data_IF_270457138718
#
_entry.id   IF_270457138718
#
_cell.length_a   1.000
_cell.length_b   1.000
_cell.length_c   1.000
_cell.angle_alpha   90.00
_cell.angle_beta   90.00
_cell.angle_gamma   90.00
#
_symmetry.space_group_name_H-M   'P 1'
#
loop_
_entity.id
_entity.type
_entity.pdbx_description
1 polymer ?
#
# COMPACT_ATOMS: atom_id res chain seq x y z
N UNK A 1 -16.45 9.69 -27.14
CA UNK A 1 -15.27 9.63 -27.05
C UNK A 1 -15.05 11.49 -27.22
N UNK A 2 -15.71 12.21 -27.49
CA UNK A 2 -16.27 13.44 -26.76
C UNK A 2 -16.30 13.86 -25.42
N UNK A 3 -16.89 12.98 -24.64
CA UNK A 3 -17.06 12.94 -23.53
C UNK A 3 -15.91 13.55 -22.17
N UNK A 4 -15.07 12.32 -22.23
CA UNK A 4 -13.57 12.79 -21.42
C UNK A 4 -13.36 14.47 -21.84
N UNK A 5 -13.21 14.61 -22.65
CA UNK A 5 -12.37 16.18 -23.23
C UNK A 5 -13.46 16.96 -22.34
N UNK A 6 -14.57 17.29 -22.17
CA UNK A 6 -15.43 18.08 -21.63
C UNK A 6 -15.99 18.01 -20.36
N UNK A 7 -15.44 16.70 -19.77
CA UNK A 7 -15.42 16.27 -18.64
C UNK A 7 -14.33 16.83 -17.60
N UNK A 8 -12.74 17.07 -18.64
CA UNK A 8 -11.72 17.66 -17.82
C UNK A 8 -11.72 18.60 -18.11
N UNK A 9 -12.26 19.47 -18.94
CA UNK A 9 -12.41 20.84 -19.09
C UNK A 9 -13.70 21.66 -17.79
N UNK A 10 -14.77 21.12 -17.73
CA UNK A 10 -15.34 21.72 -17.05
C UNK A 10 -15.48 21.49 -15.63
N UNK A 11 -13.96 19.98 -14.83
CA UNK A 11 -14.22 20.28 -13.81
C UNK A 11 -12.83 20.98 -13.11
N UNK A 12 -12.45 21.93 -14.16
CA UNK A 12 -11.41 22.91 -13.78
C UNK A 12 -9.74 22.20 -13.23
N UNK A 13 -9.65 20.97 -12.66
CA UNK A 13 -8.27 20.10 -12.38
C UNK A 13 -7.42 20.05 -13.30
N UNK A 14 -7.81 20.33 -14.31
CA UNK A 14 -6.78 19.76 -15.59
C UNK A 14 -6.83 18.66 -16.29
N UNK A 15 -6.16 18.38 -17.08
CA UNK A 15 -6.09 16.62 -17.72
C UNK A 15 -4.58 15.99 -16.50
N UNK A 16 -4.94 14.45 -16.27
CA UNK A 16 -4.25 13.84 -15.53
C UNK A 16 -2.90 13.92 -16.17
N UNK A 17 -1.62 13.78 -15.21
CA UNK A 17 -0.39 14.17 -15.32
C UNK A 17 0.04 12.85 -15.30
N UNK A 18 0.22 12.01 -16.35
CA UNK A 18 0.73 10.76 -16.72
C UNK A 18 2.38 10.99 -16.22
N UNK A 19 2.86 9.79 -15.04
CA UNK A 19 3.88 9.71 -15.10
C UNK A 19 5.08 8.94 -16.37
N UNK A 20 6.43 9.88 -16.99
CA UNK A 20 7.06 9.40 -17.67
C UNK A 20 7.50 7.83 -17.23
N UNK A 21 8.27 7.02 -18.25
CA UNK A 21 8.96 6.02 -18.12
C UNK A 21 10.44 6.03 -17.24
N UNK A 22 10.07 5.01 -16.06
CA UNK A 22 11.35 5.34 -14.52
C UNK A 22 11.03 6.51 -13.78
N UNK A 23 9.37 6.87 -13.79
CA UNK A 23 9.69 8.08 -13.07
C UNK A 23 8.66 7.18 -11.85
N UNK A 24 7.81 6.38 -12.10
CA UNK A 24 7.09 5.62 -10.70
C UNK A 24 8.06 5.29 -10.20
N UNK A 25 8.12 5.27 -8.60
CA UNK A 25 8.73 5.12 -7.79
C UNK A 25 7.79 4.19 -6.70
N UNK A 26 7.15 4.13 -6.78
CA UNK A 26 6.01 3.35 -6.03
C UNK A 26 4.67 2.82 -6.52
N UNK A 27 4.55 0.93 -6.43
CA UNK A 27 3.47 0.43 -6.48
C UNK A 27 2.53 0.03 -5.11
N UNK A 28 1.25 -0.04 -5.07
CA UNK A 28 0.29 -0.39 -3.87
C UNK A 28 -0.69 -1.08 -4.37
N UNK A 29 -0.60 -2.19 -3.50
CA UNK A 29 -1.49 -3.38 -3.35
C UNK A 29 -2.44 -3.46 -2.13
N UNK A 30 -3.54 -2.98 -2.39
CA UNK A 30 -4.34 -1.96 -1.29
C UNK A 30 -5.35 -3.61 -0.68
N UNK A 31 -5.22 -4.56 -1.05
CA UNK A 31 -5.74 -5.90 -0.37
C UNK A 31 -5.11 -6.64 -0.97
N UNK A 32 -5.11 -7.84 -0.06
CA UNK A 32 -4.45 -9.39 -0.63
C UNK A 32 -6.10 -10.34 -0.01
N UNK A 33 -6.17 -11.31 -0.86
CA UNK A 33 -7.01 -12.21 -0.61
C UNK A 33 -6.67 -13.15 0.67
N UNK A 34 -5.38 -13.13 0.46
CA UNK A 34 -4.53 -14.45 1.33
C UNK A 34 -3.49 -13.88 1.77
N UNK A 35 -2.91 -13.78 2.66
CA UNK A 35 -1.47 -13.89 3.44
C UNK A 35 -0.25 -13.77 1.98
N UNK A 36 -0.34 -12.56 1.76
CA UNK A 36 0.83 -12.06 0.55
C UNK A 36 2.23 -13.15 0.65
N UNK A 37 2.54 -13.07 2.50
CA UNK A 37 4.02 -13.18 2.83
C UNK A 37 4.04 -14.70 3.54
N UNK A 38 4.95 -15.67 2.97
CA UNK A 38 5.39 -16.85 3.09
C UNK A 38 6.76 -16.52 3.27
N UNK A 39 7.62 -16.64 5.11
CA UNK A 39 8.58 -16.74 5.44
C UNK A 39 9.65 -15.71 4.38
N UNK A 40 10.42 -15.31 3.57
CA UNK A 40 10.78 -14.75 3.01
C UNK A 40 10.69 -14.35 1.76
N UNK A 41 9.31 -14.79 1.25
CA UNK A 41 8.93 -14.49 -0.18
C UNK A 41 7.55 -13.55 0.40
N UNK A 42 7.24 -12.68 -0.80
CA UNK A 42 6.22 -12.00 -0.52
C UNK A 42 5.14 -12.61 -2.60
N UNK A 43 4.34 -12.71 -2.63
CA UNK A 43 3.40 -13.07 -3.43
C UNK A 43 2.57 -11.59 -3.81
N UNK A 44 2.67 -10.98 -5.06
CA UNK A 44 2.11 -9.86 -5.50
C UNK A 44 1.27 -10.04 -6.52
N UNK A 45 0.47 -9.62 -6.62
CA UNK A 45 -0.58 -9.74 -7.94
C UNK A 45 0.16 -9.53 -9.13
N UNK A 46 0.03 -10.43 -10.25
CA UNK A 46 0.74 -9.48 -11.58
C UNK A 46 2.06 -9.56 -11.79
N UNK A 47 2.82 -9.65 -10.60
CA UNK A 47 4.26 -9.78 -10.42
C UNK A 47 4.96 -11.23 -10.28
N UNK A 48 3.54 -11.71 -8.98
CA UNK A 48 4.73 -13.11 -8.91
C UNK A 48 5.06 -13.38 -7.42
N UNK A 49 5.97 -13.88 -7.54
CA UNK A 49 6.28 -14.51 -6.06
C UNK A 49 7.85 -13.88 -5.89
N UNK A 50 8.17 -12.93 -5.15
CA UNK A 50 9.43 -12.21 -5.05
C UNK A 50 10.35 -12.83 -3.72
N UNK A 51 11.60 -12.97 -3.44
CA UNK A 51 12.22 -13.41 -2.54
C UNK A 51 12.46 -11.69 -1.46
N UNK A 52 12.26 -11.13 -0.28
CA UNK A 52 12.12 -10.62 0.22
C UNK A 52 13.55 -10.90 1.51
N UNK A 53 14.13 -10.21 2.17
CA UNK A 53 14.54 -9.93 3.41
C UNK A 53 13.75 -9.47 4.15
N UNK A 54 13.18 -10.13 5.45
CA UNK A 54 11.91 -9.77 6.44
C UNK A 54 13.02 -9.73 7.71
N UNK A 55 13.39 -7.75 7.73
CA UNK A 55 14.06 -7.72 8.80
C UNK A 55 13.40 -7.96 10.58
N UNK A 56 11.69 -8.27 10.38
CA UNK A 56 10.98 -8.45 11.57
C UNK A 56 10.23 -9.35 11.32
N UNK A 57 9.82 -10.44 11.90
CA UNK A 57 8.35 -11.74 11.79
C UNK A 57 7.52 -10.78 12.11
N UNK A 58 6.25 -10.96 11.26
CA UNK A 58 5.39 -10.90 11.19
C UNK A 58 4.69 -10.89 12.70
N UNK A 59 4.09 -10.43 13.64
CA UNK A 59 3.40 -10.59 14.68
C UNK A 59 2.20 -11.74 14.92
N UNK A 60 1.80 -12.40 15.75
CA UNK A 60 1.12 -13.40 15.77
C UNK A 60 -0.55 -12.79 15.89
N UNK A 61 -1.40 -13.26 15.43
CA UNK A 61 -2.69 -11.70 15.29
C UNK A 61 -3.04 -11.17 14.24
N UNK A 62 -1.64 -10.46 13.51
CA UNK A 62 -1.76 -9.57 12.63
C UNK A 62 -2.24 -10.02 11.47
N UNK A 63 -3.09 -9.53 10.21
CA UNK A 63 -3.21 -9.58 8.90
C UNK A 63 -2.45 -8.55 8.17
N UNK A 64 -1.71 -8.93 6.95
CA UNK A 64 -0.77 -7.93 5.69
C UNK A 64 -2.32 -7.09 5.29
N UNK A 65 -2.50 -5.97 5.61
CA UNK A 65 -3.72 -5.74 4.44
C UNK A 65 -2.99 -5.03 3.42
N UNK A 66 -2.47 -4.39 3.21
CA UNK A 66 -1.55 -3.70 2.41
C UNK A 66 -0.48 -3.69 2.33
N UNK A 67 0.52 -3.86 1.26
CA UNK A 67 2.24 -3.89 1.04
C UNK A 67 1.88 -2.13 -0.10
N UNK A 68 3.25 -1.88 0.11
CA UNK A 68 3.62 -0.83 -1.51
C UNK A 68 4.86 -1.06 -1.13
N UNK A 69 5.19 -0.93 -2.45
CA UNK A 69 6.52 -1.70 -2.93
C UNK A 69 6.91 -0.16 -3.41
N UNK A 70 8.52 0.14 -2.99
CA UNK A 70 9.12 1.23 -3.26
C UNK A 70 10.13 1.55 -4.28
N UNK A 71 10.66 2.19 -4.95
CA UNK A 71 12.22 1.91 -5.19
C UNK A 71 12.55 3.39 -4.78
N UNK A 72 14.03 3.46 -3.86
CA UNK A 72 14.76 4.79 -3.95
C UNK A 72 15.79 4.48 -4.27
N UNK A 73 16.25 5.27 -4.15
CA UNK A 73 17.73 5.66 -4.90
C UNK A 73 17.52 4.00 -6.23
N UNK A 74 18.52 3.52 -6.28
CA UNK A 74 19.13 2.05 -6.35
C UNK A 74 18.12 0.96 -5.54
N UNK A 75 17.54 1.19 -4.88
CA UNK A 75 16.97 -0.03 -4.21
C UNK A 75 15.29 0.02 -3.86
N UNK A 76 14.89 -1.55 -3.64
CA UNK A 76 13.17 -1.89 -3.28
C UNK A 76 13.47 -2.25 -2.02
N UNK A 77 12.36 -1.43 -1.66
CA UNK A 77 11.94 -1.95 -0.34
C UNK A 77 10.33 -2.72 -0.17
N UNK A 78 9.57 -3.39 0.08
CA UNK A 78 8.16 -2.91 0.73
C UNK A 78 7.71 -2.52 2.27
N UNK A 79 6.85 -2.18 2.03
CA UNK A 79 6.47 -1.16 3.40
C UNK A 79 4.84 -2.12 3.61
N UNK A 80 4.80 -2.68 4.21
CA UNK A 80 3.88 -3.43 4.99
C UNK A 80 2.88 -2.44 5.99
N UNK A 81 1.37 -2.97 5.73
CA UNK A 81 0.41 -2.05 6.59
C UNK A 81 -0.48 -3.54 7.35
N UNK A 82 -0.11 -3.87 8.27
CA UNK A 82 -0.47 -5.07 9.37
C UNK A 82 -1.94 -4.53 10.13
N UNK A 83 -2.93 -5.03 9.83
CA UNK A 83 -4.17 -4.94 10.96
C UNK A 83 -4.10 -5.86 11.96
N UNK A 84 -4.76 -5.61 13.48
CA UNK A 84 -4.85 -6.78 14.24
C UNK A 84 -6.40 -6.01 15.01
N UNK A 85 -6.75 -7.45 15.13
CA UNK A 85 -8.81 -7.42 15.94
C UNK A 85 -8.66 -7.27 17.03
N UNK A 86 -7.54 -6.27 17.78
CA UNK A 86 -7.34 -5.89 18.98
C UNK A 86 -8.42 -4.68 19.33
N UNK A 87 -8.93 -5.30 20.04
CA UNK A 87 -10.26 -4.20 20.66
C UNK A 87 -9.45 -3.06 22.02
N UNK A 88 -9.30 -2.15 21.69
CA UNK A 88 -8.54 -1.11 22.63
C UNK A 88 -10.06 -0.74 23.40
N UNK A 89 -9.95 -0.47 25.14
CA UNK A 89 -10.88 -0.04 26.08
C UNK A 89 -10.56 1.71 25.51
N UNK A 90 -12.31 1.91 25.30
CA UNK A 90 -12.43 3.38 25.04
C UNK A 90 -11.40 4.73 26.37
N UNK A 91 -10.72 5.31 25.77
CA UNK A 91 -10.30 6.04 26.39
C UNK A 91 -10.94 6.93 27.07
N UNK A 92 -11.33 6.34 28.68
CA UNK A 92 -11.87 7.60 29.34
C UNK A 92 -11.48 9.52 29.45
N UNK A 93 -12.22 9.91 28.95
CA UNK A 93 -11.73 11.25 28.35
C UNK A 93 -11.57 12.23 30.69
N UNK A 94 -10.22 12.47 30.49
CA UNK A 94 -9.99 13.26 31.48
C UNK A 94 -9.74 14.50 31.57
N UNK A 95 -11.42 14.91 31.79
CA UNK A 95 -11.40 16.20 32.03
C UNK A 95 -10.54 16.66 33.53
N UNK A 96 -9.12 17.59 33.48
CA UNK A 96 -9.16 18.30 34.49
C UNK A 96 -10.22 19.49 34.97
N UNK A 97 -10.88 19.26 35.81
CA UNK A 97 -11.90 20.67 36.34
C UNK A 97 -11.36 21.62 36.40
#
# INVERSE_FOLDING_TARGET
MHDGWNYFQQRGYGFPRFKKFGQMKSMLFPQFKTNPITGWQISLPKIGIIPINLHRPIPEGFVVKQARVLRKADRWSVVLTLQSEVSRPEAQPHGEL
#
